data_IF_700623610596
#
_entry.id   IF_700623610596
#
_cell.length_a   1.000
_cell.length_b   1.000
_cell.length_c   1.000
_cell.angle_alpha   90.00
_cell.angle_beta   90.00
_cell.angle_gamma   90.00
#
_symmetry.space_group_name_H-M   'P 1'
#
loop_
_entity.id
_entity.type
_entity.pdbx_description
1 polymer ?
#
# COMPACT_ATOMS: atom_id res chain seq x y z
N UNK A 1 -2.76 24.55 -11.75
CA UNK A 1 -1.83 24.33 -12.58
C UNK A 1 -2.99 23.31 -13.60
N UNK A 2 -2.03 23.69 -14.93
CA UNK A 2 -2.98 23.32 -16.02
C UNK A 2 -2.86 21.29 -16.40
N UNK A 3 -1.49 21.04 -15.76
CA UNK A 3 -1.67 19.65 -16.03
C UNK A 3 -1.87 19.17 -15.30
N UNK A 4 -3.08 19.52 -14.27
CA UNK A 4 -3.66 18.31 -13.39
C UNK A 4 -4.89 18.09 -14.34
N UNK A 5 -5.63 19.24 -15.63
CA UNK A 5 -6.46 18.66 -16.37
C UNK A 5 -6.27 17.61 -17.52
N UNK A 6 -5.29 17.34 -17.46
CA UNK A 6 -4.68 16.24 -18.10
C UNK A 6 -4.15 14.76 -17.38
N UNK A 7 -3.78 14.74 -16.58
CA UNK A 7 -3.29 13.53 -15.85
C UNK A 7 -4.30 13.33 -14.61
N UNK A 8 -4.15 12.15 -14.43
CA UNK A 8 -4.57 11.21 -13.23
C UNK A 8 -3.95 10.50 -12.55
N UNK A 9 -3.47 11.34 -11.15
CA UNK A 9 -2.17 11.27 -10.53
C UNK A 9 -3.01 9.94 -9.76
N UNK A 10 -1.98 8.73 -9.87
CA UNK A 10 -2.49 7.37 -8.95
C UNK A 10 -1.29 6.95 -8.31
N UNK A 11 -2.04 6.43 -7.35
CA UNK A 11 -0.06 5.81 -6.60
C UNK A 11 -0.89 4.58 -6.56
N UNK A 12 0.92 3.77 -7.07
CA UNK A 12 1.30 2.19 -7.23
C UNK A 12 1.94 2.25 -6.02
N UNK A 13 1.76 0.50 -5.70
CA UNK A 13 1.91 -0.11 -4.92
C UNK A 13 2.72 -1.36 -4.47
N UNK A 14 3.47 -1.48 -3.91
CA UNK A 14 4.02 -2.99 -4.15
C UNK A 14 4.05 -3.62 -2.62
N UNK A 15 2.47 -3.39 -1.98
CA UNK A 15 2.51 -4.23 -1.19
C UNK A 15 2.44 -6.19 -1.36
N UNK A 16 1.71 -6.13 -2.40
CA UNK A 16 1.33 -7.83 -2.67
C UNK A 16 3.22 -8.18 -2.87
N UNK A 17 3.90 -7.90 -3.62
CA UNK A 17 4.99 -8.16 -3.66
C UNK A 17 5.81 -8.63 -2.34
N UNK A 18 5.67 -7.45 -1.86
CA UNK A 18 6.35 -7.37 -0.39
C UNK A 18 5.95 -8.55 0.37
N UNK A 19 4.49 -8.88 0.56
CA UNK A 19 3.76 -9.88 1.48
C UNK A 19 4.16 -10.94 0.68
N UNK A 20 4.22 -11.06 -0.67
CA UNK A 20 4.57 -12.43 -1.21
C UNK A 20 5.99 -12.62 -0.47
N UNK A 21 7.09 -12.13 -0.69
CA UNK A 21 8.63 -12.45 -0.42
C UNK A 21 8.51 -13.05 1.31
N UNK A 22 7.87 -12.36 1.89
CA UNK A 22 7.82 -12.66 3.28
C UNK A 22 6.92 -13.95 3.58
N UNK A 23 5.84 -14.65 2.53
CA UNK A 23 5.28 -15.58 2.55
C UNK A 23 3.94 -15.46 4.03
N UNK A 24 3.43 -13.72 4.01
CA UNK A 24 2.53 -13.70 4.42
C UNK A 24 0.87 -13.78 3.78
N UNK A 25 0.49 -13.81 4.73
CA UNK A 25 -1.14 -14.00 3.93
C UNK A 25 -1.94 -12.79 3.85
N UNK A 26 -2.68 -12.58 3.40
CA UNK A 26 -3.43 -11.04 3.24
C UNK A 26 -3.56 -10.68 4.88
N UNK A 27 -4.67 -11.98 5.51
CA UNK A 27 -4.86 -11.65 6.86
C UNK A 27 -3.86 -11.45 8.07
N UNK A 28 -2.77 -12.10 7.90
CA UNK A 28 -1.57 -12.13 8.67
C UNK A 28 -0.67 -10.44 8.10
N UNK A 29 -0.73 -10.00 7.13
CA UNK A 29 -0.63 -8.37 6.94
C UNK A 29 -1.38 -7.75 7.78
N UNK A 30 -2.73 -8.01 7.87
CA UNK A 30 -4.29 -7.10 7.93
C UNK A 30 -4.00 -7.18 9.53
N UNK A 31 -3.06 -8.11 10.40
CA UNK A 31 -3.35 -8.47 11.64
C UNK A 31 -2.51 -7.50 12.12
N UNK A 32 -1.26 -7.40 11.24
CA UNK A 32 0.02 -6.77 11.64
C UNK A 32 -0.02 -5.42 12.17
N UNK A 33 -1.09 -4.31 10.93
CA UNK A 33 -0.76 -3.44 10.94
C UNK A 33 -2.45 -2.51 11.12
N UNK A 34 -2.91 -4.06 12.31
CA UNK A 34 -3.82 -2.99 12.49
C UNK A 34 -5.63 -2.66 11.70
N UNK A 35 -5.66 -3.46 10.62
CA UNK A 35 -6.69 -3.31 9.28
C UNK A 35 -7.31 -4.80 9.13
N UNK A 36 -8.51 -4.64 8.41
CA UNK A 36 -8.75 -6.14 8.07
C UNK A 36 -8.44 -6.43 6.80
N UNK A 37 -8.77 -7.73 6.69
CA UNK A 37 -7.98 -8.61 5.35
C UNK A 37 -8.41 -7.65 4.10
N UNK A 38 -10.19 -7.36 4.22
CA UNK A 38 -10.50 -6.55 3.21
C UNK A 38 -9.84 -4.65 2.60
N UNK A 39 -9.69 -4.65 3.93
CA UNK A 39 -8.34 -3.10 3.32
C UNK A 39 -6.93 -3.30 2.64
N UNK A 40 -6.65 -4.34 3.25
CA UNK A 40 -5.13 -5.19 2.32
C UNK A 40 -5.74 -5.31 0.80
N UNK A 41 -6.93 -6.50 0.57
CA UNK A 41 -7.12 -6.77 -0.82
C UNK A 41 -7.66 -5.46 -1.38
N UNK A 42 -7.80 -4.32 -0.83
CA UNK A 42 -8.36 -3.60 -1.79
C UNK A 42 -6.83 -2.94 -2.06
N UNK A 43 -6.18 -2.50 -1.07
CA UNK A 43 -5.02 -1.69 -1.36
C UNK A 43 -4.27 -2.70 -2.09
N UNK A 44 -3.71 -3.59 -2.25
CA UNK A 44 -3.06 -4.55 -3.07
C UNK A 44 -3.98 -4.18 -4.55
N UNK A 45 -5.06 -4.63 -5.17
CA UNK A 45 -5.66 -4.06 -5.82
C UNK A 45 -5.90 -2.80 -7.00
N UNK A 46 -5.26 -1.58 -6.29
CA UNK A 46 -4.99 -0.65 -6.32
C UNK A 46 -6.08 0.57 -6.37
N UNK A 47 -7.27 -0.39 -5.43
CA UNK A 47 -8.91 0.24 -4.95
C UNK A 47 -8.80 1.12 -4.10
N UNK A 48 -7.84 1.13 -3.38
CA UNK A 48 -7.64 2.00 -2.35
C UNK A 48 -6.44 2.96 -1.48
N UNK A 49 -6.36 3.95 -1.50
CA UNK A 49 -5.50 4.26 -1.37
C UNK A 49 -5.23 4.92 0.50
N UNK A 50 -4.38 4.02 0.85
CA UNK A 50 -4.09 4.19 2.70
C UNK A 50 -3.80 5.51 2.98
N UNK A 51 -4.79 5.76 3.90
CA UNK A 51 -4.22 7.12 4.93
C UNK A 51 -2.30 6.99 5.21
N UNK A 52 -1.89 7.84 5.32
CA UNK A 52 -0.50 8.56 5.55
C UNK A 52 -0.35 7.26 7.15
N UNK A 53 -1.18 7.24 8.14
CA UNK A 53 -0.75 6.52 9.27
C UNK A 53 -0.47 5.07 8.51
N UNK A 54 -1.31 4.60 7.92
CA UNK A 54 -1.81 2.94 7.33
C UNK A 54 -0.03 3.01 6.70
N UNK A 55 0.08 3.58 5.81
CA UNK A 55 1.27 3.63 4.73
C UNK A 55 2.32 3.50 5.66
N UNK A 56 2.54 4.31 6.83
CA UNK A 56 3.64 4.44 7.65
C UNK A 56 3.91 3.23 7.96
N UNK A 57 3.06 2.59 8.85
CA UNK A 57 2.71 1.23 9.42
C UNK A 57 3.21 0.05 8.37
N UNK A 58 2.68 0.16 7.25
CA UNK A 58 3.02 -1.01 6.17
C UNK A 58 4.47 -0.80 6.22
N UNK A 59 4.92 0.15 6.08
CA UNK A 59 6.72 0.31 5.37
C UNK A 59 7.38 -0.47 6.43
N UNK A 60 6.79 0.01 8.07
CA UNK A 60 7.58 -0.07 9.09
C UNK A 60 7.77 -1.43 9.33
N UNK A 61 6.16 -2.15 9.44
CA UNK A 61 6.54 -3.72 8.90
C UNK A 61 7.11 -4.21 8.39
N UNK A 62 7.72 -4.04 6.46
CA UNK A 62 8.14 -4.56 6.11
C UNK A 62 9.91 -3.69 5.69
N UNK A 63 10.32 -2.96 6.91
CA UNK A 63 11.33 -2.26 6.93
C UNK A 63 11.56 -1.78 5.37
N UNK A 64 11.01 -0.58 5.05
CA UNK A 64 11.25 -0.11 3.73
C UNK A 64 10.58 1.60 4.08
N UNK A 65 11.17 1.94 3.09
CA UNK A 65 10.96 3.39 3.02
C UNK A 65 9.34 3.63 1.91
N UNK A 66 8.57 4.01 2.60
CA UNK A 66 7.42 4.22 2.53
C UNK A 66 7.28 4.48 0.84
N UNK A 67 8.34 5.66 0.26
CA UNK A 67 8.32 5.85 -1.27
C UNK A 67 8.86 4.91 -1.76
N UNK A 68 9.38 3.40 -1.15
CA UNK A 68 9.71 2.66 -2.15
C UNK A 68 8.62 1.86 -2.11
N UNK A 69 7.68 1.53 -1.51
CA UNK A 69 6.38 1.17 -1.42
C UNK A 69 5.08 1.51 -2.12
N UNK A 70 4.72 2.90 -1.83
CA UNK A 70 3.73 3.59 -3.08
C UNK A 70 4.19 4.43 -3.09
N UNK A 71 4.03 4.77 -4.86
CA UNK A 71 4.77 5.47 -5.58
C UNK A 71 3.80 6.29 -6.55
N UNK A 72 3.78 7.54 -6.52
CA UNK A 72 3.79 8.46 -7.40
C UNK A 72 3.51 8.06 -8.77
N UNK A 73 2.67 8.12 -9.59
CA UNK A 73 2.11 7.49 -11.28
C UNK A 73 1.80 8.53 -12.06
#
# INVERSE_FOLDING_TARGET
MLYSLHMQETIQNKVYTLRMRNGATQEELANAVGVTRQTIIAIEKGNYTPSVLLALKIARHFQQPVEKIFTLV
#
